data_IF_688283366696
#
_entry.id   IF_688283366696
#
_cell.length_a   1.000
_cell.length_b   1.000
_cell.length_c   1.000
_cell.angle_alpha   90.00
_cell.angle_beta   90.00
_cell.angle_gamma   90.00
#
_symmetry.space_group_name_H-M   'P 1'
#
loop_
_entity.id
_entity.type
_entity.pdbx_description
1 polymer ?
#
# COMPACT_ATOMS: atom_id res chain seq x y z
N UNK A 1 12.71 -0.86 21.51
CA UNK A 1 13.50 -0.46 22.80
C UNK A 1 12.83 1.30 22.24
N UNK A 2 11.79 2.12 22.66
CA UNK A 2 10.88 2.86 22.73
C UNK A 2 12.45 4.02 22.17
N UNK A 3 11.97 4.53 21.13
CA UNK A 3 12.86 5.71 20.68
C UNK A 3 12.21 6.83 21.11
N UNK A 4 12.60 8.15 21.43
CA UNK A 4 12.34 9.19 22.13
C UNK A 4 12.57 9.68 21.33
N UNK A 5 11.80 10.87 20.95
CA UNK A 5 11.86 12.42 20.42
C UNK A 5 11.58 13.48 21.20
N UNK A 6 13.44 13.73 21.85
CA UNK A 6 12.99 15.00 22.96
C UNK A 6 12.84 16.27 22.69
N UNK A 7 12.39 17.10 23.59
CA UNK A 7 12.55 18.49 22.54
C UNK A 7 13.92 19.19 22.26
N UNK A 8 14.07 20.31 21.49
CA UNK A 8 15.52 20.67 20.88
C UNK A 8 15.19 21.88 21.18
N UNK A 9 15.67 22.90 22.52
CA UNK A 9 15.11 24.27 22.37
C UNK A 9 15.92 25.33 21.08
N UNK A 10 16.77 24.99 20.65
CA UNK A 10 17.36 25.91 19.69
C UNK A 10 17.19 25.34 18.19
N UNK A 11 15.08 24.61 17.91
CA UNK A 11 15.38 24.64 16.69
C UNK A 11 14.79 25.64 16.23
N UNK A 12 15.49 25.83 14.61
CA UNK A 12 15.79 26.97 14.12
C UNK A 12 14.53 27.67 13.50
N UNK A 13 13.18 26.66 13.39
CA UNK A 13 11.74 27.24 13.02
C UNK A 13 10.76 27.60 14.16
N UNK A 14 11.65 27.66 15.47
CA UNK A 14 10.94 28.06 16.72
C UNK A 14 10.42 27.24 17.31
N UNK A 15 9.39 27.56 18.57
CA UNK A 15 8.45 26.21 19.17
C UNK A 15 6.87 27.62 19.44
N UNK A 16 6.59 28.38 18.53
CA UNK A 16 5.26 29.28 18.22
C UNK A 16 3.51 28.61 18.25
N UNK A 17 3.06 28.25 19.16
CA UNK A 17 1.76 27.65 18.91
C UNK A 17 2.03 26.59 19.94
N UNK A 18 1.04 25.17 19.47
CA UNK A 18 1.07 23.93 20.44
C UNK A 18 1.91 23.06 19.77
N UNK A 19 2.56 22.72 20.88
CA UNK A 19 3.81 21.59 20.90
C UNK A 19 3.88 20.45 21.68
N UNK A 20 4.52 19.01 21.44
CA UNK A 20 4.99 18.13 22.23
C UNK A 20 6.45 18.39 22.73
N UNK A 21 6.42 18.34 23.99
CA UNK A 21 7.73 18.22 24.89
C UNK A 21 8.72 16.96 24.50
N UNK A 22 7.29 16.08 24.44
CA UNK A 22 8.12 14.71 24.07
C UNK A 22 7.11 13.57 23.39
N UNK A 23 7.78 12.80 22.34
CA UNK A 23 7.01 12.00 21.77
C UNK A 23 7.74 10.56 21.75
N UNK A 24 7.25 9.62 22.20
CA UNK A 24 7.45 8.50 22.54
C UNK A 24 6.69 7.20 20.85
N UNK A 25 7.80 7.01 20.55
CA UNK A 25 7.52 6.01 18.79
C UNK A 25 7.84 4.27 19.35
N UNK A 26 6.16 3.63 19.56
CA UNK A 26 6.69 2.57 19.62
C UNK A 26 6.57 1.70 18.61
N UNK A 27 7.53 0.79 18.13
CA UNK A 27 7.43 0.06 16.83
C UNK A 27 6.59 -1.40 17.82
N UNK A 28 5.71 -1.57 16.56
CA UNK A 28 4.73 -2.37 16.80
C UNK A 28 4.01 -3.03 15.58
N UNK A 29 4.97 -4.31 15.06
CA UNK A 29 4.40 -5.07 13.85
C UNK A 29 3.54 -5.61 13.74
N UNK A 30 2.58 -6.08 14.74
CA UNK A 30 1.26 -6.65 14.36
C UNK A 30 -0.12 -5.52 14.17
N UNK A 31 -0.65 -5.58 13.65
CA UNK A 31 -1.79 -4.89 13.14
C UNK A 31 -3.32 -4.72 14.42
N UNK A 32 -3.05 -5.95 14.69
CA UNK A 32 -4.10 -6.12 15.71
C UNK A 32 -3.81 -5.83 17.17
N UNK A 33 -2.79 -5.59 17.39
CA UNK A 33 -2.30 -4.78 18.43
C UNK A 33 -1.64 -3.30 18.64
N UNK A 34 -1.65 -3.02 17.15
CA UNK A 34 -1.86 -1.28 16.92
C UNK A 34 -3.16 -0.84 17.60
N UNK A 35 -4.36 -1.80 16.83
CA UNK A 35 -5.88 -1.40 16.94
C UNK A 35 -5.99 -1.39 18.52
N UNK A 36 -5.35 -2.73 19.35
CA UNK A 36 -5.75 -2.36 20.55
C UNK A 36 -5.33 -1.27 21.49
N UNK A 37 -4.00 -1.23 21.15
CA UNK A 37 -3.39 0.34 21.93
C UNK A 37 -4.42 1.95 21.89
N UNK A 38 -4.87 2.20 20.46
CA UNK A 38 -4.96 2.93 20.13
C UNK A 38 -6.68 3.09 20.72
N UNK A 39 -7.21 1.78 20.60
CA UNK A 39 -8.55 1.58 21.43
C UNK A 39 -9.04 1.70 22.55
N UNK A 40 -7.65 1.16 23.78
CA UNK A 40 -7.48 1.49 25.00
C UNK A 40 -6.87 3.21 25.47
N UNK A 41 -6.40 3.54 24.20
CA UNK A 41 -5.99 5.57 24.49
C UNK A 41 -4.58 5.30 25.23
N UNK A 42 -3.48 3.85 25.13
CA UNK A 42 -2.38 3.80 25.09
C UNK A 42 -1.59 4.12 24.19
N UNK A 43 -2.18 4.78 23.13
CA UNK A 43 -0.99 5.61 22.53
C UNK A 43 -2.21 6.95 21.74
N UNK A 44 -1.76 7.69 21.19
CA UNK A 44 -2.31 8.94 20.92
C UNK A 44 -2.55 9.22 19.23
N UNK A 45 -1.92 8.08 18.44
CA UNK A 45 -1.74 8.45 16.76
C UNK A 45 -1.14 6.68 16.47
N UNK A 46 -1.37 6.15 15.47
CA UNK A 46 -1.57 4.66 15.02
C UNK A 46 -1.82 4.94 13.67
N UNK A 47 -0.94 4.39 12.43
CA UNK A 47 -1.40 3.95 11.09
C UNK A 47 -1.07 2.55 10.90
N UNK A 48 -1.31 2.37 9.74
CA UNK A 48 -1.15 1.33 9.27
C UNK A 48 -2.17 -0.29 9.66
N UNK A 49 -3.46 0.65 9.85
CA UNK A 49 -4.58 -0.67 10.52
C UNK A 49 -5.11 -1.24 9.21
N UNK A 50 -5.73 -1.95 9.19
CA UNK A 50 -6.28 -2.96 8.54
C UNK A 50 -7.59 -2.16 8.13
N UNK A 51 -8.07 -2.07 6.70
CA UNK A 51 -8.66 -1.35 6.06
C UNK A 51 -10.29 -1.63 6.88
N UNK A 52 -10.23 -3.51 6.57
CA UNK A 52 -11.56 -3.82 7.30
C UNK A 52 -12.13 -3.57 8.49
N UNK A 53 -11.25 -2.52 9.06
CA UNK A 53 -11.13 -2.22 11.07
C UNK A 53 -12.09 -0.92 10.42
N UNK A 54 -11.30 -0.07 9.24
CA UNK A 54 -12.11 1.57 9.31
C UNK A 54 -13.41 1.70 10.18
N UNK A 55 -14.29 1.19 9.29
CA UNK A 55 -16.00 1.24 9.81
C UNK A 55 -15.73 1.53 11.34
N UNK A 56 -14.88 0.08 12.20
CA UNK A 56 -15.78 -0.18 13.49
C UNK A 56 -14.91 0.93 14.38
N UNK A 57 -13.84 1.82 13.61
CA UNK A 57 -12.90 2.63 14.46
C UNK A 57 -13.26 3.78 14.14
N UNK A 58 -14.27 3.90 13.34
CA UNK A 58 -15.39 5.09 12.99
C UNK A 58 -16.47 5.03 13.89
N UNK A 59 -16.73 4.37 14.09
CA UNK A 59 -18.42 4.41 15.10
C UNK A 59 -17.65 4.67 16.51
N UNK A 60 -16.34 4.31 16.77
CA UNK A 60 -15.71 4.87 18.19
C UNK A 60 -15.82 5.91 18.30
N UNK A 61 -16.39 7.02 19.22
CA UNK A 61 -16.85 8.28 19.81
C UNK A 61 -14.99 8.89 19.87
N UNK A 62 -14.48 7.88 21.24
CA UNK A 62 -13.04 8.85 21.28
C UNK A 62 -11.87 8.48 20.21
N UNK A 63 -12.32 7.75 18.89
CA UNK A 63 -10.86 7.85 17.82
C UNK A 63 -11.47 9.15 16.55
N UNK A 64 -10.69 9.48 15.84
CA UNK A 64 -10.88 10.13 15.15
C UNK A 64 -9.87 9.31 13.99
N UNK A 65 -10.79 9.10 12.83
CA UNK A 65 -10.43 8.47 11.53
C UNK A 65 -10.23 9.28 10.24
N UNK A 66 -9.00 9.64 10.17
CA UNK A 66 -8.78 10.64 9.12
C UNK A 66 -8.81 10.17 7.67
N UNK A 67 -9.70 9.82 6.79
CA UNK A 67 -9.79 9.08 5.16
C UNK A 67 -9.42 10.74 4.48
N UNK A 68 -8.63 9.88 3.26
CA UNK A 68 -7.91 10.98 2.30
C UNK A 68 -7.07 10.25 1.44
N UNK A 69 -6.88 11.69 0.32
CA UNK A 69 -5.47 10.89 -0.54
C UNK A 69 -4.33 10.86 0.15
N UNK A 70 -3.55 10.15 -0.36
CA UNK A 70 -2.19 9.74 0.43
C UNK A 70 -1.33 9.56 -0.62
N UNK A 71 -0.06 10.22 -0.39
CA UNK A 71 1.15 9.71 -1.01
C UNK A 71 1.67 8.31 -1.36
N UNK A 72 0.80 6.99 -0.52
CA UNK A 72 1.29 5.98 -1.25
C UNK A 72 0.79 5.23 -2.13
N UNK A 73 1.39 5.05 -3.02
CA UNK A 73 1.19 3.73 -4.27
C UNK A 73 1.08 2.24 -3.95
N UNK A 74 0.50 1.89 -3.97
CA UNK A 74 0.48 -0.22 -4.11
C UNK A 74 1.43 -0.05 -4.80
N UNK A 75 2.67 -0.32 -5.28
CA UNK A 75 3.23 -0.84 -6.55
C UNK A 75 4.01 -2.27 -6.03
N UNK A 76 3.75 -3.55 -7.53
CA UNK A 76 4.32 -4.48 -7.76
C UNK A 76 5.87 -4.36 -8.42
N UNK A 77 7.07 -4.51 -8.01
CA UNK A 77 7.92 -4.18 -8.78
C UNK A 77 8.46 -5.56 -9.56
N UNK A 78 8.81 -5.77 -10.88
CA UNK A 78 9.73 -6.89 -11.00
C UNK A 78 10.90 -6.71 -11.19
N UNK A 79 11.64 -8.00 -11.07
CA UNK A 79 12.87 -7.94 -11.19
C UNK A 79 13.32 -7.79 -12.64
N UNK A 80 13.37 -6.83 -13.70
CA UNK A 80 13.52 -7.22 -14.87
C UNK A 80 14.98 -7.19 -15.83
N UNK A 81 15.94 -7.78 -14.63
CA UNK A 81 17.45 -8.13 -15.09
C UNK A 81 17.38 -9.70 -14.73
N UNK A 82 16.46 -10.45 -13.98
CA UNK A 82 16.84 -12.03 -14.14
C UNK A 82 15.16 -12.59 -15.13
N UNK A 83 15.18 -13.55 -15.24
CA UNK A 83 14.59 -14.44 -16.18
C UNK A 83 14.15 -14.76 -15.26
N UNK A 84 13.06 -15.24 -15.12
CA UNK A 84 11.92 -14.55 -16.99
C UNK A 84 11.19 -13.09 -17.41
N UNK A 85 11.08 -12.07 -16.06
CA UNK A 85 10.57 -10.95 -15.93
C UNK A 85 11.44 -10.15 -16.94
N UNK A 86 12.82 -10.60 -16.93
CA UNK A 86 13.36 -9.66 -17.97
C UNK A 86 12.60 -9.73 -19.43
N UNK A 87 11.98 -10.19 -19.72
CA UNK A 87 10.67 -10.25 -20.92
C UNK A 87 9.86 -9.30 -20.70
N UNK A 88 10.10 -8.41 -21.56
CA UNK A 88 9.09 -7.55 -21.79
C UNK A 88 7.84 -8.03 -22.46
N UNK A 89 7.45 -8.28 -22.79
CA UNK A 89 6.00 -9.47 -23.09
C UNK A 89 5.46 -9.94 -21.95
N UNK A 90 5.99 -11.04 -20.83
CA UNK A 90 5.59 -11.66 -20.25
C UNK A 90 5.39 -10.53 -18.98
N UNK A 91 6.22 -9.53 -18.77
CA UNK A 91 5.65 -7.93 -17.81
C UNK A 91 4.19 -7.53 -18.14
N UNK A 92 3.89 -7.63 -19.23
CA UNK A 92 2.85 -7.00 -20.09
C UNK A 92 1.53 -7.80 -19.46
N UNK A 93 1.50 -9.30 -19.73
CA UNK A 93 0.54 -10.18 -19.92
C UNK A 93 0.68 -10.32 -18.49
N UNK A 94 1.54 -10.53 -17.28
CA UNK A 94 0.88 -10.39 -15.81
C UNK A 94 0.21 -9.18 -15.54
N UNK A 95 0.75 -7.99 -16.23
CA UNK A 95 -0.12 -6.65 -15.79
C UNK A 95 -1.68 -6.65 -16.45
N UNK A 96 -1.60 -7.73 -17.40
CA UNK A 96 -3.19 -7.64 -18.02
C UNK A 96 -3.74 -8.96 -17.32
N UNK A 97 -3.12 -9.79 -16.46
CA UNK A 97 -3.74 -10.88 -15.29
C UNK A 97 -3.72 -10.01 -13.88
N UNK A 98 -3.29 -9.16 -13.61
CA UNK A 98 -3.42 -8.44 -12.50
C UNK A 98 -5.46 -8.10 -11.96
N UNK A 99 -5.33 -8.83 -11.13
CA UNK A 99 -6.81 -8.22 -10.71
C UNK A 99 -7.27 -7.23 -9.93
N UNK A 100 -6.88 -5.99 -10.64
CA UNK A 100 -7.45 -4.45 -10.23
C UNK A 100 -8.38 -4.20 -9.32
N UNK A 101 -9.50 -4.30 -9.70
CA UNK A 101 -10.77 -4.12 -8.91
C UNK A 101 -11.27 -4.89 -8.04
N UNK A 102 -10.71 -6.28 -8.08
CA UNK A 102 -10.98 -7.10 -6.66
C UNK A 102 -9.72 -6.82 -5.53
N UNK A 103 -8.54 -6.12 -6.00
CA UNK A 103 -7.64 -5.67 -5.27
C UNK A 103 -8.22 -4.25 -4.44
N UNK A 104 -9.02 -3.15 -5.42
CA UNK A 104 -9.57 -2.04 -4.96
C UNK A 104 -10.45 -2.14 -3.71
N UNK A 105 -11.41 -2.98 -4.08
CA UNK A 105 -12.49 -3.45 -3.81
C UNK A 105 -12.59 -4.39 -2.60
N UNK A 106 -11.65 -5.29 -2.38
CA UNK A 106 -11.53 -6.49 -1.16
C UNK A 106 -10.27 -6.32 -0.68
N UNK A 107 -9.00 -6.21 -1.20
CA UNK A 107 -7.86 -5.60 -0.62
C UNK A 107 -7.70 -4.45 -0.04
N UNK A 108 -8.24 -3.79 -0.06
CA UNK A 108 -8.45 -1.81 0.09
C UNK A 108 -9.83 -1.75 0.69
N UNK A 109 -10.63 -1.83 0.96
CA UNK A 109 -11.90 -2.35 1.09
C UNK A 109 -12.68 -0.53 0.58
N UNK A 110 -12.11 -0.30 -0.91
CA UNK A 110 -12.92 0.64 -1.50
C UNK A 110 -12.27 1.95 -1.25
N UNK A 111 -11.08 1.58 0.04
CA UNK A 111 -10.29 3.23 0.31
C UNK A 111 -8.77 3.55 -0.68
N UNK A 112 -8.84 2.46 -1.74
CA UNK A 112 -7.74 2.50 -2.96
C UNK A 112 -8.53 3.20 -4.02
N UNK A 113 -7.58 3.79 -5.34
CA UNK A 113 -7.93 3.62 -6.74
C UNK A 113 -6.42 2.61 -7.25
N UNK A 114 -7.01 2.22 -8.53
CA UNK A 114 -6.09 1.74 -9.54
C UNK A 114 -4.91 3.07 -9.45
N UNK A 115 -3.53 2.61 -9.36
CA UNK A 115 -2.68 3.53 -9.68
C UNK A 115 -2.50 3.89 -11.29
N UNK A 116 -2.02 4.63 -11.51
CA UNK A 116 -2.32 5.27 -13.04
C UNK A 116 -0.45 6.21 -13.35
N UNK A 117 0.29 5.21 -12.99
CA UNK A 117 1.71 5.19 -13.43
C UNK A 117 2.38 5.83 -11.55
N UNK A 118 3.38 6.22 -11.90
CA UNK A 118 4.39 5.94 -10.44
C UNK A 118 3.66 7.26 -9.73
N UNK A 119 3.01 8.42 -9.87
CA UNK A 119 3.00 9.59 -9.35
C UNK A 119 1.22 9.54 -8.66
N UNK A 120 1.15 9.53 -7.82
CA UNK A 120 -0.39 9.02 -6.95
C UNK A 120 -0.85 10.28 -6.96
N UNK A 121 -2.62 9.86 -7.11
CA UNK A 121 -3.15 10.87 -7.22
C UNK A 121 -3.26 12.07 -6.34
N UNK A 122 -3.95 13.22 -7.06
CA UNK A 122 -3.74 14.72 -5.85
C UNK A 122 -2.39 15.19 -5.66
N UNK A 123 -1.45 14.23 -6.40
CA UNK A 123 0.08 15.19 -6.58
C UNK A 123 0.14 15.71 -7.92
N UNK A 124 1.34 16.69 -7.84
CA UNK A 124 1.48 17.75 -8.89
C UNK A 124 2.23 16.90 -9.76
N UNK A 125 2.06 16.62 -11.01
CA UNK A 125 2.98 15.58 -11.83
C UNK A 125 2.15 14.37 -12.31
N UNK A 126 0.77 14.40 -11.31
CA UNK A 126 -0.04 13.10 -12.02
C UNK A 126 -0.65 13.42 -13.20
N UNK A 127 -1.13 12.52 -14.13
CA UNK A 127 -1.82 12.49 -15.00
C UNK A 127 -2.32 11.49 -15.39
N UNK A 128 -4.03 12.17 -15.61
CA UNK A 128 -5.12 11.30 -15.84
C UNK A 128 -5.60 10.48 -17.53
N UNK A 129 -3.61 10.94 -18.13
CA UNK A 129 -4.42 10.61 -19.69
C UNK A 129 -2.75 9.37 -20.06
N UNK A 130 -2.27 9.38 -19.26
CA UNK A 130 -1.68 8.15 -19.36
C UNK A 130 -2.25 6.60 -19.81
N UNK A 131 -1.32 5.67 -19.90
CA UNK A 131 -1.64 4.10 -19.99
C UNK A 131 -2.49 3.14 -19.08
N UNK A 132 -3.32 2.93 -19.11
CA UNK A 132 -3.63 2.15 -17.66
C UNK A 132 -4.32 0.51 -18.49
N UNK A 133 -3.31 -0.32 -17.81
CA UNK A 133 -3.69 -1.90 -17.69
C UNK A 133 -5.38 -2.22 -17.53
N UNK A 134 -5.75 -3.29 -18.06
CA UNK A 134 -7.06 -3.63 -17.40
C UNK A 134 -7.04 -4.84 -17.30
N UNK A 135 -7.45 -5.67 -16.17
CA UNK A 135 -7.81 -7.11 -16.15
C UNK A 135 -8.40 -7.17 -17.51
N UNK A 136 -7.67 -8.29 -18.26
CA UNK A 136 -8.01 -8.68 -19.26
C UNK A 136 -7.18 -10.31 -19.95
N UNK A 137 -8.03 -11.45 -19.14
CA UNK A 137 -7.10 -12.48 -19.25
C UNK A 137 -6.77 -13.02 -20.94
N UNK A 138 -7.90 -13.19 -21.66
CA UNK A 138 -7.81 -13.03 -23.26
C UNK A 138 -6.09 -11.88 -23.58
N UNK A 139 -6.24 -11.31 -23.20
CA UNK A 139 -5.20 -10.29 -24.01
C UNK A 139 -4.14 -10.59 -23.01
N UNK A 140 -3.85 -10.86 -21.66
CA UNK A 140 -2.93 -11.88 -21.22
C UNK A 140 -2.00 -13.30 -21.35
N UNK A 141 -3.28 -14.23 -21.83
CA UNK A 141 -3.23 -15.33 -22.86
C UNK A 141 -2.02 -15.39 -24.11
N UNK A 142 -2.71 -14.32 -24.62
CA UNK A 142 -2.05 -13.92 -25.96
C UNK A 142 -0.30 -13.39 -25.82
N UNK A 143 -0.44 -12.95 -24.63
CA UNK A 143 1.22 -12.15 -24.51
C UNK A 143 1.99 -13.22 -24.00
N UNK A 144 1.24 -13.77 -23.13
CA UNK A 144 2.29 -15.20 -22.68
C UNK A 144 2.57 -15.91 -23.61
N UNK A 145 1.54 -16.43 -24.96
CA UNK A 145 2.21 -17.39 -25.80
C UNK A 145 3.17 -16.72 -27.00
N UNK A 146 2.86 -15.14 -26.81
CA UNK A 146 4.10 -14.49 -27.85
C UNK A 146 5.50 -14.19 -26.51
N UNK A 147 5.58 -14.02 -25.56
CA UNK A 147 6.20 -14.16 -24.44
C UNK A 147 7.39 -15.68 -24.20
N UNK A 148 6.67 -16.50 -25.50
CA UNK A 148 7.40 -18.42 -25.08
C UNK A 148 6.73 -18.42 -24.19
N UNK A 149 5.66 -18.54 -23.08
CA UNK A 149 5.27 -19.41 -22.11
C UNK A 149 3.19 -19.63 -22.22
N UNK A 150 3.16 -20.08 -23.30
CA UNK A 150 1.62 -20.14 -23.83
C UNK A 150 1.19 -21.09 -22.78
N UNK A 151 1.72 -21.99 -21.93
CA UNK A 151 0.72 -22.98 -20.84
C UNK A 151 1.59 -22.23 -19.40
N UNK A 152 2.21 -21.14 -19.51
CA UNK A 152 3.25 -20.69 -17.98
C UNK A 152 3.91 -21.83 -17.77
N UNK A 153 4.37 -22.16 -17.20
CA UNK A 153 5.65 -23.40 -16.66
C UNK A 153 6.51 -22.76 -15.67
N UNK A 154 6.23 -21.52 -15.18
CA UNK A 154 7.86 -20.85 -14.51
C UNK A 154 6.97 -20.36 -13.27
N UNK A 155 7.95 -20.15 -12.07
CA UNK A 155 7.66 -20.22 -10.77
C UNK A 155 8.07 -18.70 -10.60
N UNK A 156 7.25 -17.55 -10.12
CA UNK A 156 8.08 -16.40 -9.15
C UNK A 156 7.61 -16.14 -7.88
N UNK A 157 8.99 -15.85 -7.09
CA UNK A 157 9.06 -15.04 -6.18
C UNK A 157 8.34 -13.35 -5.56
N UNK A 158 7.54 -13.66 -5.46
CA UNK A 158 6.89 -12.21 -4.50
C UNK A 158 7.09 -12.32 -3.52
N UNK A 159 7.71 -10.91 -2.72
CA UNK A 159 7.60 -10.63 -1.39
C UNK A 159 6.48 -9.55 -1.24
N UNK A 160 6.47 -9.20 0.03
CA UNK A 160 5.26 -8.04 0.51
C UNK A 160 5.89 -8.01 1.93
N UNK A 161 5.87 -6.80 2.61
CA UNK A 161 6.08 -6.53 4.13
C UNK A 161 5.11 -7.13 4.99
N UNK A 162 5.53 -7.88 6.10
CA UNK A 162 5.22 -8.46 6.73
C UNK A 162 4.66 -7.90 7.67
N UNK A 163 3.29 -7.89 8.24
CA UNK A 163 2.40 -7.37 9.04
C UNK A 163 1.74 -6.22 8.30
N UNK A 164 1.53 -6.32 6.89
CA UNK A 164 0.72 -5.65 6.18
C UNK A 164 0.02 -6.61 5.37
N UNK A 165 -1.26 -6.20 6.16
CA UNK A 165 -2.69 -6.87 5.37
C UNK A 165 -2.55 -6.81 4.12
N UNK A 166 -3.15 -5.19 3.99
CA UNK A 166 -3.29 -4.87 2.47
C UNK A 166 -2.70 -5.62 1.15
N UNK A 167 -1.26 -5.72 1.47
CA UNK A 167 -0.21 -6.33 0.73
C UNK A 167 -0.43 -8.07 0.91
N UNK A 168 -0.57 -8.25 1.84
CA UNK A 168 -1.02 -9.80 2.04
C UNK A 168 -2.35 -10.34 1.64
N UNK A 169 -3.50 -9.91 1.65
CA UNK A 169 -4.44 -9.87 0.51
C UNK A 169 -4.26 -9.80 -0.74
N UNK A 170 -3.83 -8.79 -1.62
CA UNK A 170 -2.94 -8.43 -3.03
C UNK A 170 -2.19 -9.50 -3.80
N UNK A 171 -1.38 -10.47 -2.62
CA UNK A 171 -0.54 -11.35 -2.90
C UNK A 171 -1.11 -12.97 -3.09
N UNK A 172 -2.35 -12.93 -2.16
CA UNK A 172 -3.40 -14.47 -2.15
C UNK A 172 -4.21 -14.44 -2.95
N UNK A 173 -5.32 -13.38 -3.71
CA UNK A 173 -5.34 -13.32 -4.96
C UNK A 173 -4.97 -13.57 -6.20
#
# INVERSE_FOLDING_TARGET
RPEFALWFEDYWGGWEGNHFKKAVIKDVSEAVTRRLLIEKGDVDFTIELPYEDVASLQDNKNINVLIGPSFQNLMLFFNTKKEPLNNKTLRQALSYAFPYQDVVSYCLEGYGRQGRGPIPYGLWGHSEELFQYKYDLNKAKELLEKAGYPEGGFKLMLTYLSGDEAERKTVEL
#
